data_IF_689973368052
#
_entry.id   IF_689973368052
#
_cell.length_a   1.000
_cell.length_b   1.000
_cell.length_c   1.000
_cell.angle_alpha   90.00
_cell.angle_beta   90.00
_cell.angle_gamma   90.00
#
_symmetry.space_group_name_H-M   'P 1'
#
loop_
_entity.id
_entity.type
_entity.pdbx_description
1 polymer ?
#
# COMPACT_ATOMS: atom_id res chain seq x y z
N UNK A 1 15.62 14.33 -2.90
CA UNK A 1 14.52 13.70 -2.14
C UNK A 1 13.19 14.25 -2.05
N UNK A 2 12.62 15.56 -2.12
CA UNK A 2 11.43 15.75 -2.72
C UNK A 2 10.44 15.05 -3.46
N UNK A 3 11.31 14.15 -4.18
CA UNK A 3 10.32 13.47 -5.33
C UNK A 3 9.49 12.13 -4.66
N UNK A 4 10.81 11.30 -3.57
CA UNK A 4 10.32 10.08 -3.41
C UNK A 4 9.23 10.91 -2.30
N UNK A 5 9.17 11.35 -1.16
CA UNK A 5 8.53 11.93 -0.65
C UNK A 5 7.03 12.21 -1.11
N UNK A 6 7.22 13.00 -2.49
CA UNK A 6 5.95 12.82 -3.44
C UNK A 6 5.46 11.78 -3.59
N UNK A 7 5.83 10.52 -3.99
CA UNK A 7 5.66 9.46 -4.73
C UNK A 7 5.22 8.46 -3.41
N UNK A 8 5.64 8.58 -2.25
CA UNK A 8 5.29 7.86 -1.15
C UNK A 8 4.12 8.65 -0.80
N UNK A 9 4.09 9.83 -0.32
CA UNK A 9 2.17 10.53 -0.73
C UNK A 9 1.40 9.97 -1.44
N UNK A 10 1.64 9.67 -2.86
CA UNK A 10 0.29 9.52 -3.97
C UNK A 10 0.37 7.93 -3.86
N UNK A 11 1.36 6.67 -3.60
CA UNK A 11 1.24 5.79 -2.96
C UNK A 11 0.22 5.55 -1.83
N UNK A 12 0.30 5.96 -1.02
CA UNK A 12 -0.56 6.13 0.45
C UNK A 12 -1.63 6.80 -0.03
N UNK A 13 -2.49 7.79 -0.58
CA UNK A 13 -3.55 8.35 -1.31
C UNK A 13 -4.02 7.39 -1.75
N UNK A 14 -3.32 6.07 -2.86
CA UNK A 14 -3.35 5.68 -3.67
C UNK A 14 -4.46 3.96 -2.94
N UNK A 15 -3.61 3.67 -1.86
CA UNK A 15 -4.04 2.94 -1.34
C UNK A 15 -5.25 2.86 -0.60
N UNK A 16 -5.35 3.88 0.12
CA UNK A 16 -6.61 4.47 0.70
C UNK A 16 -7.64 4.60 -0.19
N UNK A 17 -7.59 5.29 -1.55
CA UNK A 17 -8.94 5.76 -1.96
C UNK A 17 -9.63 6.91 -0.82
N UNK A 18 -9.28 7.38 -0.68
CA UNK A 18 -9.94 8.71 0.04
C UNK A 18 -9.92 9.94 -1.25
N UNK A 19 -10.59 11.11 -0.75
CA UNK A 19 -10.18 12.08 -1.51
C UNK A 19 -8.61 12.37 -1.81
N UNK A 20 -8.35 13.51 -2.84
CA UNK A 20 -6.97 13.76 -2.98
C UNK A 20 -7.18 14.75 -1.30
N UNK A 21 -5.57 14.49 -0.88
CA UNK A 21 -5.68 15.12 0.15
C UNK A 21 -5.41 16.78 0.17
N UNK A 22 -5.67 17.26 -0.51
CA UNK A 22 -5.86 18.97 -0.19
C UNK A 22 -7.23 18.81 -0.12
N UNK A 23 -8.53 17.77 0.16
CA UNK A 23 -9.68 17.96 0.59
C UNK A 23 -9.16 17.13 2.20
N UNK A 24 -8.63 16.63 2.46
CA UNK A 24 -8.60 16.27 4.14
C UNK A 24 -8.37 17.24 5.44
N UNK A 25 -9.35 16.93 6.28
CA UNK A 25 -9.36 17.88 7.37
C UNK A 25 -8.23 16.89 8.77
N UNK A 26 -8.40 17.31 9.34
CA UNK A 26 -7.33 17.31 10.90
C UNK A 26 -7.69 15.74 11.25
N UNK A 27 -9.37 15.33 11.03
CA UNK A 27 -9.65 14.14 11.88
C UNK A 27 -9.08 12.98 10.76
N UNK A 28 -9.23 13.33 9.40
CA UNK A 28 -8.60 12.18 8.05
C UNK A 28 -6.80 11.94 8.37
N UNK A 29 -6.27 12.78 8.92
CA UNK A 29 -4.64 12.27 9.47
C UNK A 29 -4.81 11.62 10.79
N UNK A 30 -5.47 11.84 11.46
CA UNK A 30 -6.32 10.99 12.82
C UNK A 30 -6.22 9.56 12.58
N UNK A 31 -7.54 9.68 11.77
CA UNK A 31 -7.47 8.30 11.04
C UNK A 31 -6.35 7.32 10.65
N UNK A 32 -5.70 8.56 9.46
CA UNK A 32 -4.66 7.59 8.99
C UNK A 32 -3.27 7.22 9.95
N UNK A 33 -2.99 7.77 11.00
CA UNK A 33 -1.95 7.37 12.05
C UNK A 33 -2.74 6.32 12.86
N UNK A 34 -3.85 6.14 13.14
CA UNK A 34 -4.72 4.83 13.53
C UNK A 34 -4.26 3.90 12.67
N UNK A 35 -4.54 3.79 11.48
CA UNK A 35 -4.34 3.16 10.11
C UNK A 35 -3.08 2.42 10.43
N UNK A 36 -2.08 3.24 10.50
CA UNK A 36 -0.78 2.83 10.24
C UNK A 36 -0.29 2.17 11.40
N UNK A 37 -0.29 2.52 12.63
CA UNK A 37 -0.77 1.96 13.73
C UNK A 37 -1.17 0.45 13.59
N UNK A 38 -2.11 0.20 12.82
CA UNK A 38 -3.05 -0.96 13.06
C UNK A 38 -2.26 -1.88 12.12
N UNK A 39 -1.84 -1.57 11.19
CA UNK A 39 -1.11 -2.25 9.87
C UNK A 39 0.61 -2.67 10.16
N UNK A 40 1.40 -1.49 11.04
CA UNK A 40 2.84 -1.44 11.23
C UNK A 40 3.03 -1.57 12.59
N UNK A 41 1.76 -1.46 13.66
CA UNK A 41 2.79 -1.65 15.02
C UNK A 41 3.25 -0.33 15.90
N UNK A 42 3.34 0.64 14.57
CA UNK A 42 4.36 1.81 14.83
C UNK A 42 3.42 3.01 14.94
N UNK A 43 3.54 4.24 15.90
CA UNK A 43 2.67 5.25 16.22
C UNK A 43 3.51 5.82 15.00
N UNK A 44 2.48 6.94 14.32
CA UNK A 44 3.26 8.04 13.79
C UNK A 44 2.19 9.02 13.75
N UNK A 45 2.71 10.38 14.26
CA UNK A 45 1.64 11.82 15.23
C UNK A 45 0.70 12.01 13.90
N UNK A 46 -0.39 12.44 13.80
CA UNK A 46 -1.66 13.10 13.06
C UNK A 46 -0.88 14.73 12.81
N UNK A 47 -0.27 15.47 13.63
CA UNK A 47 -0.03 16.30 13.23
C UNK A 47 1.16 16.21 12.44
N UNK A 48 2.55 15.54 12.15
CA UNK A 48 3.37 15.39 11.67
C UNK A 48 2.81 14.80 10.77
N UNK A 49 2.29 13.84 10.45
CA UNK A 49 1.47 13.09 8.85
C UNK A 49 0.36 14.62 8.43
N UNK A 50 -0.49 15.39 8.75
CA UNK A 50 -0.73 16.92 8.66
C UNK A 50 0.68 17.27 7.70
N UNK A 51 1.53 17.87 8.39
CA UNK A 51 2.81 18.63 8.75
C UNK A 51 3.80 18.11 6.79
N UNK A 52 3.25 16.63 7.13
CA UNK A 52 4.19 16.00 5.74
C UNK A 52 3.56 16.62 4.83
N UNK A 53 2.16 16.20 4.80
CA UNK A 53 0.88 16.29 3.42
C UNK A 53 1.33 17.96 3.06
N UNK A 54 0.73 18.77 3.94
CA UNK A 54 0.60 20.55 4.09
C UNK A 54 1.80 20.83 3.02
N UNK A 55 2.74 20.46 4.07
CA UNK A 55 4.38 21.30 3.79
C UNK A 55 5.21 20.11 2.67
N UNK A 56 6.23 21.23 2.23
CA UNK A 56 7.61 20.63 1.85
C UNK A 56 8.50 19.74 2.87
N UNK A 57 8.24 19.83 4.13
CA UNK A 57 8.70 19.21 5.25
C UNK A 57 9.01 17.81 5.42
N UNK A 58 10.01 16.97 5.00
CA UNK A 58 10.55 15.60 4.86
C UNK A 58 10.35 15.33 6.59
N UNK A 59 9.61 14.33 7.28
CA UNK A 59 9.43 13.76 8.61
C UNK A 59 10.83 12.92 8.86
N UNK A 60 10.97 13.23 10.09
CA UNK A 60 12.07 12.09 10.34
C UNK A 60 12.42 11.04 9.94
N UNK A 61 13.36 9.84 9.53
CA UNK A 61 13.50 9.15 9.09
C UNK A 61 13.05 7.68 9.54
N UNK A 62 12.39 7.09 10.73
CA UNK A 62 11.74 6.60 11.60
C UNK A 62 10.27 6.92 10.81
N UNK A 63 9.58 7.74 10.65
CA UNK A 63 8.09 7.90 10.61
C UNK A 63 8.23 7.58 9.04
N UNK A 64 9.13 7.66 8.20
CA UNK A 64 9.28 7.67 7.03
C UNK A 64 9.80 6.45 6.78
N UNK A 65 9.99 5.68 7.22
CA UNK A 65 10.16 4.03 8.04
C UNK A 65 8.89 3.55 7.65
N UNK A 66 8.44 3.70 8.80
CA UNK A 66 6.97 3.47 9.15
C UNK A 66 6.00 3.43 8.08
N UNK A 67 6.18 4.70 7.39
CA UNK A 67 5.09 5.13 6.18
C UNK A 67 5.24 4.31 4.80
N UNK A 68 6.60 3.98 5.04
CA UNK A 68 7.06 3.07 3.62
C UNK A 68 6.39 1.38 4.21
N UNK A 69 6.79 0.85 5.41
CA UNK A 69 6.15 -0.28 5.73
C UNK A 69 4.74 -0.20 5.69
N UNK A 70 4.16 0.71 5.94
CA UNK A 70 2.46 0.81 5.76
C UNK A 70 2.06 0.58 4.15
N UNK A 71 2.93 0.84 3.43
CA UNK A 71 2.44 0.41 2.00
C UNK A 71 3.45 -0.38 1.49
N UNK A 72 3.89 -1.61 2.40
CA UNK A 72 4.33 -3.01 2.14
C UNK A 72 6.26 -2.76 1.47
N UNK A 73 6.65 -1.90 1.87
CA UNK A 73 8.25 -2.02 1.76
C UNK A 73 8.95 -2.38 3.23
N UNK A 74 10.00 -2.26 2.86
CA UNK A 74 11.25 -2.97 4.21
C UNK A 74 11.01 -1.62 5.13
N UNK A 75 11.69 -0.59 4.78
CA UNK A 75 11.82 0.42 4.97
C UNK A 75 12.04 1.86 3.73
N UNK A 76 12.14 3.01 4.20
CA UNK A 76 12.41 3.90 3.29
C UNK A 76 13.10 3.90 2.52
N UNK A 77 14.24 3.04 2.61
CA UNK A 77 16.06 3.30 1.07
C UNK A 77 15.20 1.97 0.44
N UNK A 78 14.60 1.27 0.98
CA UNK A 78 14.02 0.19 0.01
C UNK A 78 13.36 0.68 -0.24
N UNK A 79 11.56 1.50 0.04
CA UNK A 79 11.34 2.21 -1.03
C UNK A 79 11.99 3.35 -2.00
N UNK A 80 13.04 3.98 -1.64
CA UNK A 80 13.89 5.02 -2.25
C UNK A 80 14.17 4.36 -3.22
N UNK A 81 15.27 3.16 -3.49
CA UNK A 81 15.83 2.11 -3.87
C UNK A 81 14.77 1.61 -5.41
N UNK A 82 13.59 1.10 -4.81
CA UNK A 82 12.59 0.38 -5.87
C UNK A 82 12.10 1.55 -6.65
N UNK A 83 11.83 2.96 -6.00
CA UNK A 83 10.93 3.91 -6.75
C UNK A 83 12.37 4.66 -7.31
N UNK A 84 13.55 4.59 -7.39
CA UNK A 84 14.65 5.22 -7.84
C UNK A 84 14.79 5.42 -9.08
N UNK A 85 13.87 4.39 -10.04
CA UNK A 85 14.36 3.92 -11.56
C UNK A 85 12.56 4.27 -12.45
N UNK A 86 12.70 5.43 -12.64
CA UNK A 86 11.88 6.21 -13.46
C UNK A 86 13.12 6.32 -14.49
N UNK A 87 14.32 6.33 -14.92
CA UNK A 87 15.03 6.48 -15.74
C UNK A 87 16.49 5.56 -15.35
N UNK A 88 16.58 4.62 -16.69
CA UNK A 88 17.85 3.74 -16.59
C UNK A 88 16.94 1.98 -16.96
N UNK A 89 16.73 1.42 -17.87
CA UNK A 89 16.95 0.16 -18.23
C UNK A 89 16.68 -0.98 -17.75
N UNK A 90 16.00 -1.44 -18.31
CA UNK A 90 16.04 -3.11 -18.13
C UNK A 90 17.28 -3.56 -18.25
N UNK A 91 17.92 -3.87 -17.42
CA UNK A 91 18.94 -4.65 -17.58
C UNK A 91 18.62 -6.44 -16.74
N UNK A 92 18.29 -7.26 -17.90
CA UNK A 92 17.35 -8.45 -17.73
C UNK A 92 18.26 -9.58 -16.81
N UNK A 93 19.14 -9.32 -16.23
CA UNK A 93 20.22 -10.21 -15.77
C UNK A 93 19.93 -10.45 -13.82
N UNK A 94 18.95 -9.57 -13.29
CA UNK A 94 19.43 -9.90 -11.74
C UNK A 94 17.40 -10.32 -11.70
N UNK A 95 16.71 -10.44 -12.63
CA UNK A 95 15.12 -10.72 -12.36
C UNK A 95 14.81 -12.07 -11.61
N UNK A 96 16.20 -12.98 -11.45
CA UNK A 96 15.45 -14.38 -10.74
C UNK A 96 15.88 -14.53 -9.25
N UNK A 97 15.54 -13.53 -8.24
CA UNK A 97 15.75 -13.72 -7.40
C UNK A 97 15.07 -12.59 -6.48
N UNK A 98 14.69 -11.21 -7.11
CA UNK A 98 13.76 -10.90 -6.28
C UNK A 98 12.87 -10.34 -7.27
N UNK A 99 11.88 -10.94 -7.91
CA UNK A 99 10.75 -10.96 -8.21
C UNK A 99 9.52 -9.92 -7.53
N UNK A 100 9.35 -8.90 -7.99
CA UNK A 100 8.21 -8.18 -6.84
C UNK A 100 6.91 -8.96 -6.73
N UNK A 101 7.58 -9.39 -5.43
CA UNK A 101 6.68 -10.29 -4.50
C UNK A 101 5.29 -8.95 -4.05
N UNK A 102 5.00 -9.31 -4.84
CA UNK A 102 3.22 -8.25 -5.07
C UNK A 102 2.67 -9.65 -4.10
N UNK A 103 3.35 -9.66 -2.65
CA UNK A 103 1.89 -9.74 -2.12
C UNK A 103 0.29 -9.81 -2.05
N UNK A 104 -0.42 -10.54 -3.19
CA UNK A 104 -1.77 -11.08 -3.17
C UNK A 104 -2.22 -10.65 -2.01
N UNK A 105 -3.16 -9.34 -1.31
CA UNK A 105 -3.50 -8.65 -0.40
C UNK A 105 -4.23 -9.71 -0.35
N UNK A 106 -4.10 -10.66 0.96
CA UNK A 106 -4.79 -12.02 1.29
C UNK A 106 -6.19 -11.48 1.27
N UNK A 107 -6.95 -10.35 1.11
CA UNK A 107 -8.30 -10.05 0.74
C UNK A 107 -8.66 -10.70 -0.80
N UNK A 108 -7.88 -10.56 -1.52
CA UNK A 108 -8.38 -11.12 -2.73
C UNK A 108 -8.29 -12.64 -3.01
N UNK A 109 -7.60 -13.18 -2.45
CA UNK A 109 -7.48 -14.79 -2.18
C UNK A 109 -9.10 -15.45 -1.18
N UNK A 110 -8.94 -14.52 -0.57
CA UNK A 110 -10.30 -14.81 0.50
C UNK A 110 -11.78 -14.74 -0.37
N UNK A 111 -11.56 -13.43 -1.64
CA UNK A 111 -12.69 -13.35 -2.56
C UNK A 111 -12.75 -15.10 -3.34
N UNK A 112 -11.42 -15.25 -4.13
CA UNK A 112 -11.15 -15.94 -5.40
C UNK A 112 -11.89 -17.21 -4.40
N UNK A 113 -11.67 -17.65 -3.16
CA UNK A 113 -12.01 -19.10 -2.17
C UNK A 113 -13.26 -19.10 -2.36
N UNK A 114 -14.03 -17.90 -2.53
CA UNK A 114 -15.04 -17.83 -2.22
C UNK A 114 -15.97 -18.00 -3.52
N UNK A 115 -15.72 -17.42 -4.25
CA UNK A 115 -16.05 -17.77 -5.96
C UNK A 115 -15.98 -18.84 -6.38
N UNK A 116 -14.86 -19.97 -5.98
CA UNK A 116 -14.60 -21.38 -6.58
C UNK A 116 -16.02 -21.89 -5.59
N UNK A 117 -16.04 -21.48 -4.30
CA UNK A 117 -17.18 -22.46 -3.79
C UNK A 117 -18.25 -22.36 -4.15
N UNK A 118 -18.70 -21.41 -4.49
CA UNK A 118 -19.99 -21.13 -5.26
C UNK A 118 -20.26 -21.47 -6.36
N UNK A 119 -19.16 -21.50 -7.36
CA UNK A 119 -19.15 -21.88 -8.65
C UNK A 119 -19.33 -23.48 -8.39
N UNK A 120 -18.59 -24.57 -7.06
CA UNK A 120 -18.91 -25.45 -7.38
C UNK A 120 -20.39 -26.31 -6.76
N UNK A 121 -21.19 -25.15 -5.89
CA UNK A 121 -22.44 -25.67 -5.78
C UNK A 121 -23.41 -25.24 -6.69
N UNK A 122 -23.25 -24.11 -7.42
CA UNK A 122 -23.77 -24.14 -8.38
C UNK A 122 -23.86 -24.73 -9.76
N UNK A 123 -23.11 -25.34 -10.25
CA UNK A 123 -22.73 -26.79 -10.53
C UNK A 123 -22.97 -27.90 -10.01
N UNK A 124 -23.21 -28.32 -8.99
CA UNK A 124 -23.69 -29.27 -8.46
C UNK A 124 -25.38 -29.11 -8.24
N UNK A 125 -26.25 -27.79 -8.23
CA UNK A 125 -27.20 -27.79 -8.35
C UNK A 125 -28.04 -27.99 -9.58
N UNK A 126 -27.21 -27.13 -10.90
CA UNK A 126 -27.28 -27.58 -11.99
C UNK A 126 -27.51 -29.30 -12.20
N UNK A 127 -26.39 -30.02 -12.34
CA UNK A 127 -26.45 -31.79 -12.11
C UNK A 127 -27.94 -32.29 -11.65
N UNK A 128 -28.18 -31.94 -10.32
CA UNK A 128 -29.36 -32.56 -9.92
C UNK A 128 -30.76 -31.72 -10.45
N UNK A 129 -30.50 -30.67 -11.38
CA UNK A 129 -32.23 -30.32 -12.02
C UNK A 129 -32.00 -31.14 -13.59
N UNK A 130 -30.55 -31.46 -14.03
CA UNK A 130 -30.94 -32.37 -15.61
C UNK A 130 -30.94 -33.86 -15.71
N UNK A 131 -30.76 -34.31 -14.24
CA UNK A 131 -30.92 -35.80 -14.86
C UNK A 131 -32.31 -36.20 -14.05
#
# INVERSE_FOLDING_TARGET
MTRHANDLKQQIEHILRWEQSSHWRARDYVYLSELVARHTQRQVDARELQAFWESSAVPPKPSLDTLASFIDYTDWDDFCARNAYGVMEADEETQLLHAPMWEIPMRWVIVLCWLSVIASIVIGILLVWKG
#
